data_IF_465042082068
#
_entry.id   IF_465042082068
#
_cell.length_a   1.000
_cell.length_b   1.000
_cell.length_c   1.000
_cell.angle_alpha   90.00
_cell.angle_beta   90.00
_cell.angle_gamma   90.00
#
_symmetry.space_group_name_H-M   'P 1'
#
loop_
_entity.id
_entity.type
_entity.pdbx_description
1 polymer ?
#
# COMPACT_ATOMS: atom_id res chain seq x y z
N UNK A 1 46.17 -22.71 24.33
CA UNK A 1 46.96 -23.16 25.25
C UNK A 1 46.41 -22.73 26.56
N UNK A 2 46.70 -23.73 27.65
CA UNK A 2 45.84 -22.78 28.87
C UNK A 2 44.47 -23.09 29.75
N UNK A 3 43.90 -24.04 30.04
CA UNK A 3 43.85 -24.58 31.51
C UNK A 3 43.56 -24.26 32.15
N UNK A 4 42.27 -24.02 33.21
CA UNK A 4 41.89 -23.77 34.41
C UNK A 4 41.64 -25.64 34.86
N UNK A 5 42.00 -25.89 35.99
CA UNK A 5 41.99 -27.25 36.48
C UNK A 5 41.65 -27.27 37.84
N UNK A 6 40.78 -27.93 38.56
CA UNK A 6 40.88 -28.40 39.28
C UNK A 6 39.73 -29.93 39.65
N UNK A 7 40.30 -30.51 39.35
CA UNK A 7 40.78 -31.57 40.91
C UNK A 7 39.73 -32.01 41.84
N UNK A 8 38.89 -33.15 41.84
CA UNK A 8 38.91 -34.03 42.15
C UNK A 8 38.32 -34.31 43.54
N UNK A 9 37.36 -35.63 43.75
CA UNK A 9 37.49 -36.36 45.13
C UNK A 9 36.09 -37.37 44.76
N UNK A 10 36.82 -39.04 44.84
CA UNK A 10 36.13 -40.15 44.53
C UNK A 10 36.94 -41.19 45.25
N UNK A 11 35.99 -42.08 46.11
CA UNK A 11 36.25 -43.23 47.08
C UNK A 11 36.16 -42.71 48.17
N UNK A 12 35.40 -43.77 49.03
CA UNK A 12 35.25 -44.85 49.15
C UNK A 12 33.77 -45.48 50.34
N UNK A 13 33.93 -47.34 50.33
CA UNK A 13 32.88 -47.35 51.37
C UNK A 13 33.44 -48.62 52.55
N UNK A 14 32.88 -47.91 53.28
CA UNK A 14 33.29 -49.51 54.47
C UNK A 14 31.61 -49.13 55.56
N UNK A 15 31.22 -50.65 55.66
CA UNK A 15 30.90 -51.39 56.52
C UNK A 15 31.02 -50.82 58.20
N UNK A 16 30.49 -51.29 58.96
CA UNK A 16 29.90 -52.71 59.59
C UNK A 16 28.60 -52.20 60.47
N UNK A 17 27.67 -53.09 60.87
CA UNK A 17 27.30 -53.72 62.35
C UNK A 17 26.30 -54.86 62.12
N UNK A 18 26.63 -55.98 63.07
CA UNK A 18 25.54 -57.40 63.03
C UNK A 18 25.65 -57.95 64.46
N UNK A 19 24.00 -57.66 64.62
CA UNK A 19 24.23 -58.82 65.85
C UNK A 19 22.69 -59.17 65.68
N UNK A 20 22.99 -60.42 65.12
CA UNK A 20 23.56 -62.00 65.86
C UNK A 20 22.18 -61.96 67.01
N UNK A 21 21.01 -63.19 66.50
CA UNK A 21 20.47 -64.00 67.24
C UNK A 21 19.56 -64.54 67.79
N UNK A 22 18.49 -65.18 68.21
CA UNK A 22 17.42 -66.03 69.37
C UNK A 22 16.23 -65.19 69.20
N UNK A 23 14.97 -65.64 68.81
CA UNK A 23 14.23 -66.65 69.72
C UNK A 23 13.40 -67.63 68.66
N UNK A 24 13.11 -68.64 68.65
CA UNK A 24 12.20 -69.49 67.69
C UNK A 24 11.43 -69.73 68.99
N UNK A 25 10.20 -69.10 69.03
CA UNK A 25 8.96 -69.91 69.61
C UNK A 25 7.75 -69.74 69.08
N UNK A 26 6.91 -71.10 68.65
CA UNK A 26 5.87 -70.97 67.90
C UNK A 26 4.25 -71.07 69.18
N UNK A 27 4.11 -70.46 68.95
CA UNK A 27 2.56 -70.12 69.55
C UNK A 27 1.20 -68.64 69.17
N UNK A 28 0.77 -68.86 68.06
CA UNK A 28 -0.84 -69.65 68.29
C UNK A 28 -1.99 -67.95 68.29
N UNK A 29 -2.10 -67.87 67.24
CA UNK A 29 -3.95 -67.70 67.34
C UNK A 29 -3.35 -65.85 67.21
N UNK A 30 -3.94 -65.20 66.02
CA UNK A 30 -5.28 -65.10 66.01
C UNK A 30 -5.33 -64.25 63.91
N UNK A 31 -6.24 -65.23 63.33
CA UNK A 31 -6.92 -64.75 62.28
C UNK A 31 -7.75 -63.49 62.02
N UNK A 32 -6.97 -62.39 61.91
CA UNK A 32 -7.69 -61.12 61.95
C UNK A 32 -7.07 -60.18 60.52
N UNK A 33 -5.57 -60.40 60.20
CA UNK A 33 -4.63 -60.15 59.67
C UNK A 33 -4.98 -59.92 58.04
N UNK A 34 -5.61 -61.54 57.62
CA UNK A 34 -5.99 -61.62 56.33
C UNK A 34 -7.48 -60.93 55.97
N UNK A 35 -8.08 -60.71 56.52
CA UNK A 35 -9.59 -60.03 56.60
C UNK A 35 -8.79 -58.60 56.10
N UNK A 36 -8.08 -57.89 57.15
CA UNK A 36 -8.14 -56.59 56.97
C UNK A 36 -7.53 -56.07 56.14
N UNK A 37 -6.37 -56.49 55.37
CA UNK A 37 -5.93 -56.79 54.15
C UNK A 37 -6.81 -56.57 52.65
N UNK A 38 -7.40 -57.38 52.94
CA UNK A 38 -8.30 -58.41 51.65
C UNK A 38 -9.42 -57.08 51.47
N UNK A 39 -9.92 -56.47 52.48
CA UNK A 39 -10.71 -55.19 52.55
C UNK A 39 -10.21 -54.18 52.04
N UNK A 40 -9.11 -53.97 53.01
CA UNK A 40 -7.83 -52.39 52.26
C UNK A 40 -7.11 -52.45 51.20
N UNK A 41 -6.98 -53.83 50.24
CA UNK A 41 -7.03 -54.08 48.67
C UNK A 41 -8.65 -53.79 48.02
N UNK A 42 -9.40 -54.10 48.78
CA UNK A 42 -10.62 -54.04 48.12
C UNK A 42 -11.11 -52.94 48.03
N UNK A 43 -11.02 -51.82 48.76
CA UNK A 43 -11.50 -50.49 49.05
C UNK A 43 -10.43 -50.39 48.23
N UNK A 44 -9.29 -50.16 47.90
CA UNK A 44 -8.08 -49.74 46.95
C UNK A 44 -8.47 -49.73 45.21
N UNK A 45 -8.88 -51.13 45.09
CA UNK A 45 -9.66 -51.26 43.91
C UNK A 45 -10.74 -50.65 43.46
N UNK A 46 -11.87 -50.27 44.43
CA UNK A 46 -13.41 -49.65 44.47
C UNK A 46 -12.80 -48.34 44.32
N UNK A 47 -12.17 -47.63 45.17
CA UNK A 47 -11.49 -45.68 44.97
C UNK A 47 -10.55 -45.73 43.49
N UNK A 48 -9.86 -47.22 42.97
CA UNK A 48 -9.03 -46.75 41.56
C UNK A 48 -10.25 -47.02 40.60
N UNK A 49 -11.11 -47.84 40.63
CA UNK A 49 -12.55 -47.89 39.94
C UNK A 49 -13.19 -46.73 39.95
N UNK A 50 -13.45 -46.04 40.82
CA UNK A 50 -14.21 -44.82 40.86
C UNK A 50 -13.12 -43.42 40.44
N UNK A 51 -12.38 -43.30 40.46
CA UNK A 51 -10.89 -42.52 39.96
C UNK A 51 -10.96 -43.03 38.76
N UNK A 52 -10.76 -43.85 38.01
CA UNK A 52 -10.93 -44.13 36.31
C UNK A 52 -12.12 -43.67 35.54
N UNK A 53 -13.56 -43.48 36.79
CA UNK A 53 -14.56 -43.38 35.93
C UNK A 53 -14.89 -41.85 35.73
N UNK A 54 -14.26 -41.17 37.08
CA UNK A 54 -14.58 -39.25 37.27
C UNK A 54 -13.17 -39.27 36.37
N UNK A 55 -12.36 -39.66 35.94
CA UNK A 55 -11.66 -38.97 34.54
C UNK A 55 -12.05 -39.48 33.64
N UNK A 56 -12.60 -40.71 33.07
CA UNK A 56 -13.80 -40.88 31.94
C UNK A 56 -14.69 -39.77 31.88
N UNK A 57 -15.17 -39.63 33.05
CA UNK A 57 -16.41 -38.56 32.87
C UNK A 57 -16.06 -36.95 32.42
N UNK A 58 -14.76 -36.95 33.45
CA UNK A 58 -14.28 -35.43 33.08
C UNK A 58 -13.44 -35.33 31.64
N UNK A 59 -13.31 -36.34 31.25
CA UNK A 59 -12.62 -36.06 29.52
C UNK A 59 -13.73 -36.35 28.41
N UNK A 60 -14.56 -36.47 29.15
CA UNK A 60 -16.09 -36.53 27.97
C UNK A 60 -16.74 -35.12 28.23
N UNK A 61 -16.23 -34.53 29.26
CA UNK A 61 -16.96 -33.24 29.38
C UNK A 61 -16.24 -32.26 29.24
N UNK A 62 -15.11 -32.34 28.94
CA UNK A 62 -13.90 -31.66 28.55
C UNK A 62 -14.05 -31.44 26.90
N UNK A 63 -13.91 -32.58 26.44
CA UNK A 63 -14.13 -32.92 25.11
C UNK A 63 -15.44 -32.53 24.69
N UNK A 64 -16.92 -32.70 25.08
CA UNK A 64 -18.04 -31.72 25.12
C UNK A 64 -17.74 -30.25 24.75
N UNK A 65 -17.28 -29.60 25.53
CA UNK A 65 -17.09 -28.50 25.76
C UNK A 65 -16.15 -27.78 24.49
N UNK A 66 -15.42 -28.63 24.71
CA UNK A 66 -14.46 -28.25 23.89
C UNK A 66 -15.44 -28.02 22.03
N UNK A 67 -15.83 -29.32 21.90
CA UNK A 67 -16.41 -29.72 20.60
C UNK A 67 -17.38 -28.13 20.25
N UNK A 68 -18.32 -27.91 21.68
CA UNK A 68 -19.54 -26.88 21.57
C UNK A 68 -18.69 -25.73 21.47
N UNK A 69 -17.77 -25.52 22.10
CA UNK A 69 -17.07 -23.86 21.54
C UNK A 69 -16.71 -24.00 20.50
N UNK A 70 -16.00 -25.07 19.45
CA UNK A 70 -15.55 -25.01 18.19
C UNK A 70 -16.50 -24.96 16.89
N UNK A 71 -17.81 -25.56 17.78
CA UNK A 71 -19.01 -25.55 16.65
C UNK A 71 -19.41 -24.28 16.92
N UNK A 72 -19.55 -23.30 18.10
CA UNK A 72 -19.76 -21.76 17.84
C UNK A 72 -19.05 -21.06 17.42
N UNK A 73 -17.75 -21.01 17.30
CA UNK A 73 -16.98 -20.21 16.78
C UNK A 73 -16.57 -20.68 15.29
N UNK A 74 -17.13 -21.68 14.95
CA UNK A 74 -17.43 -21.90 13.39
C UNK A 74 -18.63 -21.39 12.99
N UNK A 75 -19.32 -21.59 13.71
CA UNK A 75 -20.67 -21.18 13.46
C UNK A 75 -20.65 -19.52 13.39
N UNK A 76 -19.79 -18.74 14.17
CA UNK A 76 -19.88 -17.49 14.40
C UNK A 76 -19.03 -16.76 13.42
N UNK A 77 -17.71 -17.75 12.62
CA UNK A 77 -16.60 -17.48 11.95
C UNK A 77 -17.36 -16.70 10.73
N UNK A 78 -18.51 -16.81 9.84
CA UNK A 78 -18.62 -16.25 8.51
C UNK A 78 -19.30 -14.88 9.30
N UNK A 79 -20.17 -14.91 9.93
CA UNK A 79 -20.47 -13.05 10.40
C UNK A 79 -19.26 -12.13 10.89
N UNK A 80 -18.22 -12.68 11.88
CA UNK A 80 -16.92 -11.91 12.17
C UNK A 80 -15.82 -11.89 11.08
N UNK A 81 -15.62 -12.86 9.87
CA UNK A 81 -15.54 -12.52 8.77
C UNK A 81 -15.88 -11.28 7.83
N UNK A 82 -17.16 -11.65 7.59
CA UNK A 82 -17.62 -10.40 7.00
C UNK A 82 -17.90 -8.56 7.74
N UNK A 83 -17.68 -9.20 8.66
CA UNK A 83 -17.54 -7.51 9.67
C UNK A 83 -16.34 -7.38 9.65
N UNK A 84 -15.29 -8.05 9.61
CA UNK A 84 -13.38 -8.30 8.98
C UNK A 84 -13.29 -7.26 7.93
N UNK A 85 -14.20 -8.17 6.99
CA UNK A 85 -13.84 -7.51 5.42
C UNK A 85 -14.31 -6.15 5.39
N UNK A 86 -15.65 -5.93 6.06
CA UNK A 86 -16.27 -4.64 5.69
C UNK A 86 -15.34 -3.53 6.83
N UNK A 87 -14.73 -3.58 7.78
CA UNK A 87 -13.66 -2.47 8.85
C UNK A 87 -12.50 -2.32 8.10
N UNK A 88 -11.92 -3.48 6.97
CA UNK A 88 -10.87 -3.08 6.53
C UNK A 88 -10.78 -1.90 5.22
N UNK A 89 -12.29 -2.09 4.35
CA UNK A 89 -12.55 -0.89 3.50
C UNK A 89 -12.83 0.26 3.59
N UNK A 90 -12.89 1.20 4.65
CA UNK A 90 -13.31 2.68 4.72
C UNK A 90 -12.50 3.29 4.37
N UNK A 91 -11.37 3.86 3.65
CA UNK A 91 -10.70 5.41 3.40
C UNK A 91 -10.83 6.17 4.46
N UNK A 92 -9.95 6.58 4.98
CA UNK A 92 -10.01 7.42 5.95
C UNK A 92 -10.22 8.76 5.46
N UNK A 93 -9.79 9.11 4.28
CA UNK A 93 -10.40 10.14 3.89
C UNK A 93 -11.99 9.99 3.01
N UNK A 94 -12.94 11.00 3.09
CA UNK A 94 -14.63 11.16 2.50
C UNK A 94 -14.06 11.20 1.19
N UNK A 95 -14.84 10.58 -0.47
CA UNK A 95 -14.31 11.09 -1.37
C UNK A 95 -15.35 10.72 -2.49
N UNK A 96 -15.55 11.83 -3.38
CA UNK A 96 -17.13 11.11 -4.08
C UNK A 96 -16.18 9.96 -5.54
N UNK A 97 -14.97 9.82 -5.40
CA UNK A 97 -14.41 8.86 -6.36
C UNK A 97 -14.87 7.50 -5.43
N UNK A 98 -15.57 6.76 -6.54
CA UNK A 98 -15.31 5.04 -5.66
C UNK A 98 -14.33 4.70 -5.83
N UNK A 99 -14.47 3.06 -4.74
CA UNK A 99 -13.30 2.63 -4.63
C UNK A 99 -12.64 2.19 -6.27
N UNK A 100 -11.65 2.81 -6.46
CA UNK A 100 -10.48 2.40 -7.76
C UNK A 100 -10.09 0.99 -7.41
N UNK A 101 -9.93 -0.42 -8.82
CA UNK A 101 -9.74 -1.64 -8.41
C UNK A 101 -7.90 -1.37 -8.57
N UNK A 102 -6.97 -2.35 -7.67
CA UNK A 102 -5.61 -2.75 -8.08
C UNK A 102 -5.40 -3.92 -9.01
N UNK A 103 -4.95 -2.86 -10.14
CA UNK A 103 -3.90 -4.17 -11.23
C UNK A 103 -2.49 -4.39 -11.18
N UNK A 104 -2.08 -5.56 -11.37
CA UNK A 104 -0.63 -5.96 -11.82
C UNK A 104 -0.39 -4.85 -12.95
N UNK A 105 0.64 -4.11 -13.25
CA UNK A 105 0.99 -3.66 -14.29
C UNK A 105 2.73 -4.06 -14.32
N UNK A 106 2.84 -4.34 -15.51
CA UNK A 106 4.57 -4.13 -16.11
C UNK A 106 4.85 -3.35 -16.47
N UNK A 107 5.97 -2.50 -15.68
CA UNK A 107 6.38 -1.45 -16.99
C UNK A 107 7.40 -1.57 -18.16
N UNK A 108 7.03 -0.57 -18.97
CA UNK A 108 7.98 -1.12 -20.28
C UNK A 108 8.13 0.35 -20.52
N UNK A 109 9.00 0.21 -21.15
CA UNK A 109 9.53 1.50 -21.95
C UNK A 109 8.88 1.91 -23.21
N UNK A 110 8.15 3.04 -23.64
CA UNK A 110 7.49 3.30 -24.93
C UNK A 110 7.82 4.62 -25.08
N UNK A 111 8.35 4.34 -26.13
CA UNK A 111 9.17 5.30 -27.29
C UNK A 111 8.25 7.12 -27.37
N UNK A 112 6.85 7.14 -27.70
CA UNK A 112 6.01 8.05 -27.65
C UNK A 112 6.06 9.11 -26.07
N UNK A 113 6.31 8.38 -25.44
CA UNK A 113 6.34 9.61 -23.96
C UNK A 113 7.66 9.71 -23.52
N UNK A 114 8.92 8.59 -23.79
CA UNK A 114 10.50 9.02 -23.61
C UNK A 114 10.92 9.81 -24.90
N UNK A 115 10.54 9.77 -25.96
CA UNK A 115 10.96 10.93 -27.18
C UNK A 115 10.25 12.00 -27.04
N UNK A 116 11.63 12.81 -27.82
CA UNK A 116 11.41 14.55 -28.29
C UNK A 116 9.33 14.79 -28.27
N UNK A 117 9.57 15.92 -27.98
CA UNK A 117 8.52 16.93 -28.86
C UNK A 117 8.47 16.65 -30.32
N UNK A 118 7.23 16.53 -30.40
CA UNK A 118 6.90 16.74 -32.02
C UNK A 118 5.23 16.28 -31.81
N UNK A 119 4.46 16.49 -33.40
CA UNK A 119 3.35 16.29 -33.30
C UNK A 119 2.45 15.47 -32.88
N UNK A 120 2.91 14.15 -33.11
CA UNK A 120 2.37 12.95 -32.47
C UNK A 120 3.37 12.85 -30.92
N UNK A 121 4.12 12.93 -30.48
CA UNK A 121 4.26 12.76 -29.48
C UNK A 121 3.23 13.87 -28.42
N UNK A 122 3.28 15.06 -28.72
CA UNK A 122 2.80 15.90 -28.21
C UNK A 122 1.44 15.52 -27.91
N UNK A 123 0.62 14.95 -28.85
CA UNK A 123 -0.61 14.41 -28.84
C UNK A 123 -1.03 12.88 -27.78
N UNK A 124 0.19 12.18 -28.04
CA UNK A 124 -0.21 11.14 -26.86
C UNK A 124 0.10 11.67 -25.54
N UNK A 125 1.23 12.85 -25.43
CA UNK A 125 0.66 13.25 -24.06
C UNK A 125 -0.54 14.15 -23.64
N UNK A 126 -0.68 15.13 -24.25
CA UNK A 126 -2.44 15.57 -24.00
C UNK A 126 -3.88 14.52 -24.11
N UNK A 127 -3.51 13.46 -24.43
CA UNK A 127 -3.92 12.20 -24.55
C UNK A 127 -4.00 11.83 -22.99
N UNK A 128 -2.84 11.98 -22.24
CA UNK A 128 -3.33 11.53 -21.04
C UNK A 128 -4.05 11.87 -20.12
N UNK A 129 -4.48 13.64 -20.39
CA UNK A 129 -5.54 14.39 -19.81
C UNK A 129 -7.01 13.40 -20.24
N UNK A 130 -8.40 13.31 -19.42
CA UNK A 130 -9.40 12.82 -19.92
C UNK A 130 -9.76 14.39 -20.15
N UNK A 131 -10.99 13.97 -20.63
CA UNK A 131 -12.20 14.93 -21.47
C UNK A 131 -12.48 15.88 -19.95
N UNK A 132 -12.25 17.35 -19.79
CA UNK A 132 -12.14 18.15 -18.59
C UNK A 132 -10.55 18.43 -18.10
N UNK A 133 -9.61 17.43 -18.53
CA UNK A 133 -8.71 17.87 -18.64
C UNK A 133 -8.21 17.78 -16.61
N UNK A 134 -8.93 16.53 -16.16
CA UNK A 134 -9.03 16.05 -15.01
C UNK A 134 -9.46 16.84 -14.00
N UNK A 135 -10.43 17.56 -14.09
CA UNK A 135 -11.71 17.95 -13.42
C UNK A 135 -12.98 17.36 -12.88
N UNK A 136 -13.53 17.42 -12.10
CA UNK A 136 -14.58 16.84 -12.11
C UNK A 136 -15.71 18.30 -11.39
N UNK A 137 -17.25 17.85 -11.57
CA UNK A 137 -17.91 18.43 -10.69
C UNK A 137 -18.03 18.16 -9.63
N UNK A 138 -18.02 18.83 -8.19
CA UNK A 138 -18.88 18.11 -6.84
C UNK A 138 -19.56 19.01 -5.99
N UNK A 139 -21.14 18.91 -6.36
CA UNK A 139 -21.85 19.88 -6.46
C UNK A 139 -22.03 19.87 -4.56
N UNK A 140 -22.10 18.61 -3.86
CA UNK A 140 -21.87 18.17 -2.53
C UNK A 140 -20.92 18.53 -1.95
N UNK A 141 -19.91 18.71 -2.13
CA UNK A 141 -18.66 19.07 -1.68
C UNK A 141 -18.78 18.86 0.03
N UNK A 142 -19.18 19.09 0.65
CA UNK A 142 -19.82 18.94 2.34
C UNK A 142 -19.87 17.49 2.65
N UNK A 143 -20.57 17.22 1.38
CA UNK A 143 -20.60 15.68 2.27
C UNK A 143 -19.37 15.00 2.33
N UNK A 144 -18.36 15.36 1.77
CA UNK A 144 -17.34 14.21 1.52
C UNK A 144 -15.96 15.35 2.31
N UNK A 145 -16.14 16.56 3.40
CA UNK A 145 -15.57 17.16 4.53
C UNK A 145 -14.66 17.92 2.91
N UNK A 146 -14.70 18.42 1.92
CA UNK A 146 -14.24 18.83 0.83
C UNK A 146 -14.07 20.44 1.19
N UNK A 147 -13.51 21.63 1.52
CA UNK A 147 -13.43 22.99 1.06
C UNK A 147 -14.30 22.97 -0.17
N UNK A 148 -14.64 24.05 -0.44
CA UNK A 148 -15.06 25.19 -1.88
C UNK A 148 -13.77 24.96 -2.86
N UNK A 149 -14.20 24.55 -3.97
CA UNK A 149 -13.35 24.56 -5.43
C UNK A 149 -13.28 25.39 -6.08
N UNK A 150 -13.06 25.22 -7.58
CA UNK A 150 -13.23 26.33 -8.14
C UNK A 150 -14.35 26.63 -8.65
N UNK A 151 -14.45 28.02 -8.54
CA UNK A 151 -15.82 28.48 -9.38
C UNK A 151 -15.87 29.04 -10.55
N UNK A 152 -16.87 28.05 -10.92
CA UNK A 152 -16.93 28.30 -12.34
C UNK A 152 -18.62 28.68 -12.57
N UNK A 153 -18.78 29.34 -13.96
CA UNK A 153 -19.95 29.86 -14.61
C UNK A 153 -20.95 28.58 -14.95
N UNK A 154 -20.51 27.52 -14.43
CA UNK A 154 -21.38 26.08 -15.11
C UNK A 154 -21.35 25.23 -13.75
N UNK A 155 -20.50 26.04 -12.38
CA UNK A 155 -20.84 25.38 -11.40
C UNK A 155 -19.29 24.78 -10.77
N UNK A 156 -19.25 24.42 -9.01
CA UNK A 156 -17.48 24.15 -8.94
C UNK A 156 -17.43 23.21 -9.35
N UNK A 157 -15.41 22.92 -9.49
CA UNK A 157 -14.91 21.70 -9.77
C UNK A 157 -13.56 21.34 -8.75
N UNK A 158 -12.89 20.46 -9.38
CA UNK A 158 -12.18 20.13 -8.28
C UNK A 158 -10.96 19.12 -9.52
N UNK A 159 -10.01 19.33 -9.58
CA UNK A 159 -8.67 18.66 -9.86
C UNK A 159 -9.16 17.04 -9.23
N UNK A 160 -8.41 16.15 -9.98
CA UNK A 160 -8.20 14.81 -9.48
C UNK A 160 -6.71 15.01 -9.38
N UNK A 161 -6.11 14.01 -8.82
CA UNK A 161 -4.26 14.41 -8.27
C UNK A 161 -3.98 13.40 -9.14
N UNK A 162 -4.03 12.20 -9.95
CA UNK A 162 -3.44 11.92 -10.93
C UNK A 162 -2.98 12.49 -12.21
N UNK A 163 -4.46 13.43 -12.90
CA UNK A 163 -4.39 14.29 -13.82
C UNK A 163 -3.44 15.32 -13.31
N UNK A 164 -3.32 16.40 -12.38
CA UNK A 164 -2.88 17.40 -11.95
C UNK A 164 -1.19 16.80 -12.21
N UNK A 165 -1.29 16.02 -11.49
CA UNK A 165 0.34 15.29 -11.74
C UNK A 165 0.97 14.99 -13.07
N UNK A 166 -0.22 14.26 -13.41
CA UNK A 166 0.45 13.92 -15.18
C UNK A 166 0.63 15.77 -15.75
N UNK A 167 -0.47 16.38 -15.61
CA UNK A 167 -0.07 18.11 -15.80
C UNK A 167 1.50 18.91 -15.33
N UNK A 168 1.71 18.19 -14.26
CA UNK A 168 2.81 18.99 -13.65
C UNK A 168 3.94 17.55 -14.33
N UNK A 169 4.07 16.89 -14.91
CA UNK A 169 4.97 15.88 -15.38
C UNK A 169 5.14 16.63 -16.80
N UNK A 170 4.08 16.68 -17.64
CA UNK A 170 3.73 17.28 -19.15
C UNK A 170 4.56 18.89 -19.23
N UNK A 171 4.23 19.62 -18.31
CA UNK A 171 5.28 20.86 -17.93
C UNK A 171 6.83 20.59 -17.72
N UNK A 172 6.95 19.87 -17.07
CA UNK A 172 8.84 19.53 -17.40
C UNK A 172 9.28 18.97 -18.04
N UNK A 173 8.70 18.19 -18.86
CA UNK A 173 8.96 17.76 -19.97
C UNK A 173 8.87 18.56 -20.91
N UNK A 174 8.31 19.16 -21.28
CA UNK A 174 8.16 20.72 -21.91
C UNK A 174 9.13 21.70 -22.36
N UNK A 175 9.27 22.49 -20.72
CA UNK A 175 10.61 22.73 -20.17
C UNK A 175 12.10 22.37 -20.58
N UNK A 176 12.31 21.05 -20.48
CA UNK A 176 13.76 20.27 -20.66
C UNK A 176 13.82 20.59 -22.10
N UNK A 177 12.65 19.96 -22.80
CA UNK A 177 13.28 20.07 -24.40
C UNK A 177 13.42 21.52 -24.90
N UNK A 178 12.25 22.18 -24.10
CA UNK A 178 12.81 24.21 -24.86
C UNK A 178 14.11 24.54 -24.19
N UNK A 179 14.27 24.29 -23.01
CA UNK A 179 15.67 24.77 -22.89
C UNK A 179 16.69 24.01 -23.56
N UNK A 180 16.77 22.67 -24.08
CA UNK A 180 17.94 21.79 -24.48
C UNK A 180 17.88 22.31 -26.21
N UNK A 181 16.52 22.47 -26.83
CA UNK A 181 16.76 23.54 -27.96
C UNK A 181 17.16 24.45 -28.37
N UNK A 182 16.89 25.16 -27.44
CA UNK A 182 17.67 26.64 -27.36
C UNK A 182 19.19 26.78 -27.26
N UNK A 183 19.54 25.51 -26.11
CA UNK A 183 21.25 25.60 -26.02
C UNK A 183 21.80 24.97 -27.33
N UNK A 184 20.86 23.55 -27.96
CA UNK A 184 21.92 23.41 -28.68
C UNK A 184 21.60 23.76 -30.11
N UNK A 185 20.36 24.78 -30.23
CA UNK A 185 20.54 25.96 -31.83
C UNK A 185 22.03 26.69 -31.49
N UNK A 186 22.15 27.38 -30.24
CA UNK A 186 22.55 28.42 -29.50
C UNK A 186 22.02 29.91 -30.11
N UNK A 187 20.32 29.66 -29.61
CA UNK A 187 19.42 30.34 -30.20
C UNK A 187 19.28 31.43 -28.60
N UNK A 188 20.50 32.44 -28.32
CA UNK A 188 20.10 33.79 -28.05
C UNK A 188 18.82 34.14 -27.26
N UNK A 189 18.29 34.84 -28.42
CA UNK A 189 17.02 35.29 -28.04
C UNK A 189 15.96 33.81 -27.73
N UNK A 190 15.92 32.83 -27.98
CA UNK A 190 14.95 32.02 -27.23
C UNK A 190 15.42 31.87 -26.07
N UNK A 191 16.75 31.51 -25.71
CA UNK A 191 17.62 31.48 -24.14
C UNK A 191 17.22 32.92 -23.55
N UNK A 192 17.18 34.23 -24.12
CA UNK A 192 16.90 35.20 -23.68
C UNK A 192 15.04 35.15 -23.23
N UNK A 193 14.29 34.67 -23.72
CA UNK A 193 12.71 34.55 -23.81
C UNK A 193 12.67 33.41 -22.29
N UNK A 194 13.34 32.31 -22.81
CA UNK A 194 12.95 31.46 -21.61
C UNK A 194 13.41 32.06 -20.36
N UNK A 195 14.81 32.56 -20.37
CA UNK A 195 15.41 32.85 -19.02
C UNK A 195 14.64 34.08 -18.59
N UNK A 196 13.83 35.13 -18.96
CA UNK A 196 12.34 35.71 -18.71
C UNK A 196 11.49 35.20 -18.03
N UNK A 197 10.82 34.04 -19.22
CA UNK A 197 9.61 33.33 -18.48
C UNK A 197 9.54 32.75 -16.99
N UNK A 198 10.54 32.08 -17.17
CA UNK A 198 11.03 31.57 -15.61
C UNK A 198 11.47 32.61 -14.62
N UNK A 199 12.26 33.81 -14.73
CA UNK A 199 12.61 34.82 -13.63
C UNK A 199 11.71 35.83 -13.35
N UNK A 200 10.75 36.37 -14.20
CA UNK A 200 10.05 37.15 -14.04
C UNK A 200 8.39 36.51 -14.50
N UNK A 201 8.51 35.54 -14.97
CA UNK A 201 6.71 35.27 -15.45
C UNK A 201 6.15 34.12 -14.01
N UNK A 202 5.38 33.50 -14.03
CA UNK A 202 4.71 32.95 -13.00
C UNK A 202 5.28 31.62 -13.42
N UNK A 203 5.64 31.18 -14.07
CA UNK A 203 6.58 29.72 -14.88
C UNK A 203 7.41 29.46 -13.68
N UNK A 204 8.50 30.09 -12.86
CA UNK A 204 9.58 29.69 -11.92
C UNK A 204 8.34 29.12 -10.85
N UNK A 205 7.41 29.95 -10.28
CA UNK A 205 6.71 29.50 -9.20
C UNK A 205 5.93 28.08 -9.40
N UNK A 206 6.01 27.78 -10.83
CA UNK A 206 4.90 26.85 -11.27
C UNK A 206 6.22 25.60 -11.19
N UNK A 207 7.03 25.68 -11.75
CA UNK A 207 8.08 24.77 -12.01
C UNK A 207 8.35 24.03 -10.51
N UNK A 208 8.61 25.12 -9.31
CA UNK A 208 9.23 25.11 -8.32
C UNK A 208 7.79 24.35 -7.40
N UNK A 209 6.35 24.27 -7.53
CA UNK A 209 5.74 23.63 -6.78
C UNK A 209 5.55 21.87 -7.89
N UNK A 210 5.90 22.04 -8.99
CA UNK A 210 5.82 20.89 -9.69
C UNK A 210 7.01 19.74 -9.16
N UNK A 211 7.72 20.33 -8.75
CA UNK A 211 8.84 19.42 -8.13
C UNK A 211 8.82 19.02 -6.59
N UNK A 212 8.05 20.06 -6.11
CA UNK A 212 7.73 19.46 -4.45
C UNK A 212 6.22 18.49 -4.38
N UNK A 213 5.34 18.97 -5.84
CA UNK A 213 4.07 18.21 -5.48
C UNK A 213 3.99 16.66 -6.04
N UNK A 214 5.50 16.87 -6.62
CA UNK A 214 5.54 14.96 -7.68
C UNK A 214 6.36 14.47 -6.54
N UNK A 215 7.28 14.73 -5.82
CA UNK A 215 7.89 14.77 -5.04
C UNK A 215 7.21 14.29 -3.52
N UNK A 216 6.09 14.73 -3.40
CA UNK A 216 5.25 14.11 -2.28
C UNK A 216 4.29 13.68 -2.65
N UNK A 217 3.88 13.30 -4.33
CA UNK A 217 2.92 11.90 -5.00
C UNK A 217 4.22 11.02 -4.79
N UNK A 218 4.82 10.95 -5.36
CA UNK A 218 6.22 9.63 -5.04
C UNK A 218 5.98 9.40 -3.79
N UNK A 219 6.07 10.54 -2.65
CA UNK A 219 6.51 9.38 -1.30
C UNK A 219 4.92 9.40 -0.47
N UNK A 220 3.91 9.66 -0.60
CA UNK A 220 2.64 9.47 -0.54
C UNK A 220 2.17 7.69 -1.45
N UNK A 221 2.41 7.99 -2.77
CA UNK A 221 2.28 6.75 -3.54
C UNK A 221 3.14 5.48 -2.51
N UNK A 222 4.45 5.82 -2.24
CA UNK A 222 5.06 5.25 -1.35
C UNK A 222 5.52 3.20 -2.49
N UNK A 223 5.24 3.16 -3.82
CA UNK A 223 6.01 2.21 -4.23
C UNK A 223 7.50 1.58 -3.74
N UNK A 224 6.92 0.39 -2.80
CA UNK A 224 7.43 -0.33 -2.31
C UNK A 224 8.30 -2.35 -3.39
N UNK A 225 7.87 -1.56 -4.32
CA UNK A 225 8.43 -3.13 -5.38
C UNK A 225 9.79 -3.25 -5.30
N UNK A 226 10.16 -4.29 -5.40
CA UNK A 226 11.33 -4.99 -5.12
C UNK A 226 12.27 -4.95 -6.86
N UNK A 227 12.60 -3.80 -7.16
CA UNK A 227 13.22 -3.70 -8.53
C UNK A 227 14.94 -5.16 -8.45
N UNK A 228 14.90 -5.19 -9.35
CA UNK A 228 16.07 -6.13 -9.57
C UNK A 228 16.83 -5.45 -11.05
N UNK A 229 17.65 -5.82 -11.32
CA UNK A 229 18.99 -5.57 -12.49
C UNK A 229 18.36 -6.13 -13.87
N UNK A 230 18.39 -5.84 -15.16
CA UNK A 230 18.47 -6.13 -16.42
C UNK A 230 19.81 -6.53 -16.62
N UNK A 231 19.57 -7.89 -17.67
CA UNK A 231 20.36 -8.64 -18.13
C UNK A 231 20.97 -8.27 -19.62
N UNK A 232 21.70 -7.71 -19.15
CA UNK A 232 22.74 -6.97 -20.41
C UNK A 232 23.14 -7.87 -21.55
N UNK A 233 23.58 -7.23 -22.34
CA UNK A 233 23.99 -7.99 -23.91
C UNK A 233 24.87 -9.17 -23.41
N UNK A 234 25.84 -9.04 -22.69
CA UNK A 234 27.05 -9.69 -21.87
C UNK A 234 26.80 -10.75 -21.25
N UNK A 235 25.27 -10.50 -20.55
CA UNK A 235 24.99 -11.40 -19.70
C UNK A 235 25.62 -10.77 -18.20
N UNK A 236 26.23 -9.67 -17.73
CA UNK A 236 26.09 -9.03 -16.50
C UNK A 236 24.87 -8.54 -16.31
N UNK A 237 24.50 -8.16 -14.91
CA UNK A 237 23.31 -7.56 -14.10
C UNK A 237 24.22 -6.80 -13.20
N UNK A 238 23.57 -5.13 -13.85
CA UNK A 238 24.77 -4.45 -13.10
C UNK A 238 23.43 -2.94 -12.84
N UNK A 239 22.50 -2.76 -14.06
CA UNK A 239 21.59 -1.48 -13.76
C UNK A 239 20.13 -1.75 -13.64
N UNK A 240 19.53 -1.01 -12.77
CA UNK A 240 18.32 -1.55 -12.80
C UNK A 240 17.54 -0.06 -12.99
N UNK A 241 16.79 -0.71 -13.73
CA UNK A 241 15.94 0.69 -14.62
C UNK A 241 14.40 0.49 -14.56
N UNK A 242 13.78 -0.43 -13.65
CA UNK A 242 12.66 -0.51 -13.45
C UNK A 242 11.94 -1.29 -14.58
N UNK A 243 11.89 -1.59 -15.71
CA UNK A 243 11.88 -2.30 -16.84
C UNK A 243 11.38 -3.71 -16.57
N UNK A 244 10.52 -4.33 -17.27
CA UNK A 244 9.93 -5.86 -16.96
C UNK A 244 9.29 -6.17 -15.37
N UNK A 245 9.50 -5.18 -14.60
CA UNK A 245 8.71 -5.19 -13.08
C UNK A 245 7.74 -4.82 -13.13
N UNK A 246 7.07 -6.16 -12.23
CA UNK A 246 5.45 -5.69 -11.97
C UNK A 246 5.19 -4.75 -10.92
N UNK A 247 4.16 -3.85 -10.94
CA UNK A 247 3.56 -3.15 -10.00
C UNK A 247 2.24 -3.41 -9.73
N UNK A 248 1.77 -3.28 -8.15
CA UNK A 248 0.50 -2.94 -8.08
C UNK A 248 -0.24 -1.98 -8.05
N UNK A 249 -0.67 -1.04 -9.46
CA UNK A 249 -0.89 0.06 -9.30
C UNK A 249 -2.76 0.04 -9.49
N UNK A 250 -3.56 1.27 -9.50
CA UNK A 250 -4.72 1.58 -9.55
C UNK A 250 -5.27 1.07 -11.24
N UNK A 251 -5.92 0.84 -11.30
CA UNK A 251 -6.59 0.58 -12.55
C UNK A 251 -6.95 1.83 -13.61
N UNK A 252 -5.86 1.87 -14.89
CA UNK A 252 -6.08 3.08 -15.28
C UNK A 252 -7.36 3.21 -16.24
N UNK A 253 -8.23 2.01 -16.47
CA UNK A 253 -9.07 1.90 -17.94
C UNK A 253 -10.37 2.12 -16.45
N UNK A 254 -9.98 1.61 -15.44
CA UNK A 254 -11.58 2.23 -14.21
C UNK A 254 -11.32 3.72 -14.22
N UNK A 255 -10.05 3.95 -13.96
CA UNK A 255 -9.59 5.41 -13.71
C UNK A 255 -10.52 5.83 -14.77
N UNK A 256 -9.97 6.33 -16.01
CA UNK A 256 -11.08 6.67 -17.18
C UNK A 256 -12.22 6.50 -17.39
N UNK A 257 -12.75 5.41 -16.78
CA UNK A 257 -14.08 5.09 -17.59
C UNK A 257 -15.19 5.85 -15.85
N UNK A 258 -14.42 6.34 -14.87
CA UNK A 258 -14.68 7.75 -13.92
C UNK A 258 -15.37 8.80 -14.62
N UNK A 259 -13.86 9.27 -14.95
CA UNK A 259 -13.89 10.33 -15.27
C UNK A 259 -14.35 10.27 -17.01
N UNK A 260 -14.99 9.57 -17.68
CA UNK A 260 -15.64 10.17 -18.56
C UNK A 260 -17.26 10.18 -18.15
N UNK A 261 -17.39 9.65 -16.85
CA UNK A 261 -18.67 9.90 -16.70
C UNK A 261 -19.17 11.38 -15.65
N UNK A 262 -17.69 11.89 -15.07
CA UNK A 262 -18.16 13.04 -13.99
C UNK A 262 -17.18 14.06 -14.51
N UNK A 263 -16.77 13.94 -15.34
CA UNK A 263 -15.27 15.14 -15.79
C UNK A 263 -16.71 16.40 -15.95
N UNK A 264 -15.64 17.68 -15.70
CA UNK A 264 -15.83 19.00 -15.96
C UNK A 264 -16.17 19.16 -17.68
N UNK A 265 -17.27 18.92 -18.67
CA UNK A 265 -17.46 18.82 -19.33
C UNK A 265 -17.34 20.52 -20.57
N UNK A 266 -17.09 21.69 -19.83
CA UNK A 266 -17.06 22.71 -20.37
C UNK A 266 -15.13 23.53 -20.62
N UNK A 267 -14.34 22.71 -20.42
CA UNK A 267 -13.34 22.53 -20.60
C UNK A 267 -12.63 22.92 -22.16
N UNK A 268 -12.07 24.06 -22.33
CA UNK A 268 -11.97 24.63 -24.21
C UNK A 268 -10.76 24.89 -24.57
N UNK A 269 -10.22 23.66 -23.63
CA UNK A 269 -8.46 23.50 -23.54
C UNK A 269 -7.98 21.85 -23.55
N UNK A 270 -7.23 21.25 -24.47
CA UNK A 270 -7.02 19.89 -24.32
C UNK A 270 -5.45 19.14 -24.09
N UNK A 271 -4.45 20.33 -24.07
CA UNK A 271 -3.47 20.57 -23.71
C UNK A 271 -3.17 19.73 -22.55
N UNK A 272 -1.92 18.64 -22.25
CA UNK A 272 -1.55 18.81 -20.93
C UNK A 272 -0.81 20.27 -20.30
N UNK A 273 0.03 21.04 -21.09
CA UNK A 273 1.13 22.13 -20.71
C UNK A 273 0.18 23.05 -21.70
N UNK A 274 -0.42 23.35 -21.89
CA UNK A 274 -0.58 24.94 -22.23
C UNK A 274 0.09 26.22 -21.91
N UNK A 275 0.91 26.54 -22.78
CA UNK A 275 1.46 27.88 -22.53
C UNK A 275 0.79 29.12 -23.02
N UNK A 276 0.35 29.76 -22.19
CA UNK A 276 -0.43 30.68 -22.60
C UNK A 276 0.15 31.83 -23.23
N UNK A 277 1.56 31.99 -23.09
CA UNK A 277 2.44 32.62 -23.37
C UNK A 277 3.46 32.58 -24.54
N UNK A 278 3.60 31.60 -25.22
CA UNK A 278 4.53 31.70 -26.22
C UNK A 278 4.69 33.27 -27.23
N UNK A 279 3.67 33.59 -27.56
CA UNK A 279 3.89 35.26 -28.41
C UNK A 279 4.76 35.52 -27.55
N UNK A 280 4.72 35.83 -25.89
CA UNK A 280 5.62 36.81 -25.20
C UNK A 280 7.69 35.70 -25.82
N UNK A 281 7.76 34.71 -26.00
CA UNK A 281 9.00 34.02 -26.37
C UNK A 281 9.56 34.83 -27.22
N UNK A 282 8.97 36.22 -28.16
CA UNK A 282 9.26 36.39 -29.83
C UNK A 282 8.59 37.85 -29.74
N UNK A 283 7.90 38.50 -28.58
CA UNK A 283 7.10 39.78 -28.39
C UNK A 283 8.74 40.62 -28.31
N UNK A 284 9.41 41.39 -29.02
CA UNK A 284 10.19 42.85 -28.88
C UNK A 284 9.13 43.94 -28.97
N UNK A 285 8.51 43.58 -28.86
CA UNK A 285 6.89 44.88 -28.47
C UNK A 285 6.07 44.48 -27.82
N UNK A 286 5.50 45.70 -26.73
CA UNK A 286 4.58 45.97 -26.14
C UNK A 286 3.58 45.95 -26.43
N UNK A 287 2.47 45.02 -27.10
CA UNK A 287 1.32 45.02 -26.64
C UNK A 287 0.50 44.38 -26.30
N UNK A 288 -0.54 44.65 -25.50
CA UNK A 288 -1.60 44.41 -24.27
C UNK A 288 -2.36 43.63 -25.31
N UNK A 289 -2.41 41.91 -24.54
CA UNK A 289 -3.45 41.27 -25.18
C UNK A 289 -5.10 41.35 -25.08
N UNK A 290 -5.26 41.60 -26.54
CA UNK A 290 -6.94 41.40 -27.01
C UNK A 290 -7.13 40.64 -26.02
N UNK A 291 -8.80 41.00 -25.42
CA UNK A 291 -9.62 40.23 -24.77
C UNK A 291 -10.65 39.08 -25.45
N UNK A 292 -10.47 38.01 -25.13
CA UNK A 292 -11.30 36.49 -26.10
C UNK A 292 -12.60 37.31 -26.51
N UNK A 293 -13.23 37.15 -27.73
CA UNK A 293 -14.62 37.11 -27.90
C UNK A 293 -15.32 36.09 -27.44
N UNK A 294 -15.91 36.43 -26.40
CA UNK A 294 -17.51 35.55 -26.04
C UNK A 294 -18.25 35.30 -27.61
N UNK A 295 -18.29 33.81 -27.47
CA UNK A 295 -19.14 33.74 -28.47
C UNK A 295 -20.57 33.84 -28.10
N UNK A 296 -21.56 34.23 -28.50
CA UNK A 296 -23.03 35.07 -28.70
C UNK A 296 -23.58 33.15 -28.30
N UNK A 297 -24.25 33.45 -27.00
CA UNK A 297 -25.43 32.61 -26.84
C UNK A 297 -26.46 32.10 -27.66
N UNK A 298 -26.87 30.84 -28.18
CA UNK A 298 -27.49 30.41 -29.13
C UNK A 298 -28.32 29.73 -27.96
N UNK A 299 -29.64 30.23 -27.99
CA UNK A 299 -30.60 30.30 -27.83
C UNK A 299 -31.69 28.95 -28.32
N UNK A 300 -31.30 27.87 -28.25
CA UNK A 300 -32.44 27.29 -28.61
C UNK A 300 -32.78 26.04 -27.36
#
# INVERSE_FOLDING_TARGET
>A
MSRFNSRRDEHSPAAYDRVVDEESKPLHVASSDSENEHQTTAEIYALNRAVLKTNLYLRIVIGLLSATLFALLFLQSPATYKTFKELKKKPILKTPVPEIPMQKTIFRENELYSARPNATTDAAWDALLPPGRGFVFVPDHEKYDLPEGEDTPWGMIYSVAVFHQMHCLGQLRRFTWMFLDAIVANDTDTQRGIVKLFHEGNHASHVHHCFDYLRQTISCAGDMTMEWPRTEKDGRKFAVDGWEIPHECKSQDAIMDYMDKNHFNYSMNSMIAPIDDISKLHSTEGGEPAKPKVPPVVAL
#
